data_IF_096971637897
#
_entry.id   IF_096971637897
#
_cell.length_a   1.000
_cell.length_b   1.000
_cell.length_c   1.000
_cell.angle_alpha   90.00
_cell.angle_beta   90.00
_cell.angle_gamma   90.00
#
_symmetry.space_group_name_H-M   'P 1'
#
loop_
_entity.id
_entity.type
_entity.pdbx_description
1 polymer ?
#
# COMPACT_ATOMS: atom_id res chain seq x y z
N UNK A 1 15.38 -15.98 -48.61
CA UNK A 1 14.38 -16.59 -49.40
C UNK A 1 13.73 -17.26 -48.70
N UNK A 2 12.44 -17.78 -49.15
CA UNK A 2 11.06 -18.34 -49.07
C UNK A 2 10.78 -18.53 -47.80
N UNK A 3 9.50 -17.43 -46.85
CA UNK A 3 8.10 -17.51 -47.49
C UNK A 3 7.73 -18.70 -47.07
N UNK A 4 6.89 -18.30 -45.72
CA UNK A 4 5.64 -19.33 -44.68
C UNK A 4 5.15 -18.21 -44.43
N UNK A 5 3.96 -17.78 -44.96
CA UNK A 5 2.72 -17.03 -44.47
C UNK A 5 1.55 -17.94 -44.40
N UNK A 6 0.96 -18.40 -43.48
CA UNK A 6 -0.44 -18.98 -43.20
C UNK A 6 -1.58 -17.69 -42.61
N UNK A 7 -2.66 -17.46 -43.48
CA UNK A 7 -3.63 -16.72 -42.63
C UNK A 7 -5.29 -17.25 -41.71
N UNK A 8 -5.04 -17.52 -41.22
CA UNK A 8 -6.25 -17.58 -40.32
C UNK A 8 -7.58 -16.57 -40.42
N UNK A 9 -8.66 -16.41 -41.41
CA UNK A 9 -9.47 -15.84 -40.75
C UNK A 9 -10.89 -16.46 -39.90
N UNK A 10 -11.70 -15.88 -39.50
CA UNK A 10 -12.49 -16.01 -39.46
C UNK A 10 -13.73 -15.80 -37.49
N UNK A 11 -13.98 -14.90 -38.64
CA UNK A 11 -14.95 -13.62 -37.32
C UNK A 11 -16.48 -14.45 -38.29
N UNK A 12 -17.44 -14.45 -37.03
CA UNK A 12 -18.81 -14.45 -37.42
C UNK A 12 -19.89 -14.40 -36.40
N UNK A 13 -20.92 -13.89 -36.33
CA UNK A 13 -21.56 -12.48 -35.15
C UNK A 13 -22.47 -13.21 -33.74
N UNK A 14 -22.69 -12.11 -33.39
CA UNK A 14 -24.31 -11.67 -33.63
C UNK A 14 -24.87 -12.49 -31.78
N UNK A 15 -25.17 -11.54 -30.97
CA UNK A 15 -26.85 -11.59 -30.52
C UNK A 15 -26.78 -10.75 -29.82
N UNK A 16 -27.63 -9.41 -29.94
CA UNK A 16 -28.58 -8.29 -29.60
C UNK A 16 -29.53 -9.23 -28.76
N UNK A 17 -29.73 -9.01 -27.61
CA UNK A 17 -31.42 -9.11 -26.86
C UNK A 17 -31.85 -7.34 -26.23
N UNK A 18 -32.45 -6.94 -26.36
CA UNK A 18 -33.15 -5.41 -26.28
C UNK A 18 -34.10 -6.42 -24.94
N UNK A 19 -35.12 -4.77 -24.34
CA UNK A 19 -36.02 -5.12 -23.82
C UNK A 19 -36.00 -5.26 -21.95
N UNK A 20 -36.39 -4.25 -21.12
CA UNK A 20 -37.49 -3.97 -20.72
C UNK A 20 -37.18 -3.04 -19.99
N UNK A 21 -37.01 -1.29 -19.48
CA UNK A 21 -37.95 -1.07 -18.22
C UNK A 21 -39.07 -0.78 -18.71
N UNK A 22 -40.12 -0.89 -17.65
CA UNK A 22 -40.27 0.44 -17.21
C UNK A 22 -41.16 0.50 -15.52
N UNK A 23 -41.05 1.45 -14.79
CA UNK A 23 -42.03 1.99 -13.20
C UNK A 23 -40.66 2.15 -12.17
N UNK A 24 -40.84 3.03 -11.56
CA UNK A 24 -42.06 4.64 -11.81
C UNK A 24 -43.32 4.50 -10.83
N UNK A 25 -42.45 5.11 -9.30
CA UNK A 25 -43.56 5.00 -8.68
C UNK A 25 -42.83 6.61 -7.49
N UNK A 26 -43.48 7.45 -7.47
CA UNK A 26 -43.36 8.89 -7.00
C UNK A 26 -44.46 8.63 -5.49
N UNK A 27 -44.17 9.08 -4.22
CA UNK A 27 -44.77 9.05 -3.07
C UNK A 27 -44.04 10.53 -2.65
N UNK A 28 -44.39 11.82 -2.32
CA UNK A 28 -44.54 12.70 -1.61
C UNK A 28 -45.05 12.53 -0.59
N UNK A 29 -44.89 13.56 0.54
CA UNK A 29 -44.54 13.47 1.55
C UNK A 29 -45.76 13.99 2.90
N UNK A 30 -45.21 13.81 4.60
CA UNK A 30 -46.27 14.45 5.43
C UNK A 30 -45.12 14.95 6.14
N UNK A 31 -44.81 16.30 6.23
CA UNK A 31 -45.90 17.25 7.53
C UNK A 31 -45.73 17.09 8.91
N UNK A 32 -45.07 17.63 9.70
CA UNK A 32 -45.50 18.99 10.52
C UNK A 32 -46.32 18.28 11.46
N UNK A 33 -46.42 18.44 12.73
CA UNK A 33 -46.06 19.40 13.81
C UNK A 33 -45.85 19.04 15.66
N UNK A 34 -45.55 19.52 16.31
CA UNK A 34 -45.88 20.67 17.23
C UNK A 34 -44.94 20.69 18.18
N UNK A 35 -44.84 22.07 17.98
CA UNK A 35 -43.29 23.23 19.72
C UNK A 35 -43.97 22.81 20.69
N UNK A 36 -43.08 23.25 21.40
CA UNK A 36 -42.75 23.60 23.23
C UNK A 36 -41.57 24.06 23.45
N UNK A 37 -42.23 24.95 23.73
CA UNK A 37 -41.62 26.70 24.15
C UNK A 37 -40.40 26.35 25.34
N UNK A 38 -39.30 26.91 25.18
CA UNK A 38 -38.38 27.50 26.37
C UNK A 38 -37.87 28.82 26.48
N UNK A 39 -38.18 29.81 27.07
CA UNK A 39 -37.28 31.03 27.07
C UNK A 39 -36.05 31.33 26.95
N UNK A 40 -35.81 32.46 26.51
CA UNK A 40 -34.79 33.55 26.59
C UNK A 40 -33.84 33.98 27.25
N UNK A 41 -32.53 33.90 28.06
CA UNK A 41 -32.35 34.22 28.87
C UNK A 41 -30.57 35.48 28.53
N UNK A 42 -30.18 35.95 28.81
CA UNK A 42 -29.68 36.93 28.08
C UNK A 42 -27.99 37.23 28.34
N UNK A 43 -27.68 37.33 27.17
CA UNK A 43 -26.67 38.24 27.08
C UNK A 43 -25.01 37.77 27.99
N UNK A 44 -23.96 37.16 27.28
CA UNK A 44 -22.90 38.10 27.75
C UNK A 44 -22.19 37.39 26.26
N UNK A 45 -22.51 38.13 24.96
CA UNK A 45 -21.48 38.25 23.85
C UNK A 45 -19.86 38.55 24.52
N UNK A 46 -19.29 37.83 24.08
CA UNK A 46 -17.89 38.08 24.21
C UNK A 46 -17.48 37.61 22.45
N UNK A 47 -17.86 37.99 21.40
CA UNK A 47 -17.60 38.40 20.60
C UNK A 47 -16.01 38.22 20.00
N UNK A 48 -15.14 37.31 20.29
CA UNK A 48 -14.00 36.73 19.71
C UNK A 48 -14.37 36.91 18.12
N UNK A 49 -13.93 37.88 17.68
CA UNK A 49 -14.02 38.24 16.20
C UNK A 49 -13.24 37.27 15.74
N UNK A 50 -13.33 36.21 14.86
CA UNK A 50 -12.70 35.10 14.14
C UNK A 50 -11.69 36.00 13.86
N UNK A 51 -10.36 35.66 14.01
CA UNK A 51 -8.85 37.02 13.90
C UNK A 51 -8.50 36.40 11.94
N UNK A 52 -9.32 34.91 11.48
CA UNK A 52 -8.97 34.62 10.09
C UNK A 52 -9.90 35.02 9.08
N UNK A 53 -10.76 35.57 9.40
CA UNK A 53 -11.90 36.17 8.17
C UNK A 53 -11.12 37.71 7.82
N UNK A 54 -10.68 38.33 8.81
CA UNK A 54 -10.22 40.04 8.06
C UNK A 54 -8.48 39.74 7.21
N UNK A 55 -8.14 38.62 7.92
CA UNK A 55 -6.69 38.24 7.49
C UNK A 55 -5.89 38.35 6.16
N UNK A 56 -4.90 39.39 5.33
CA UNK A 56 -5.05 39.74 4.25
C UNK A 56 -4.20 38.31 3.72
N UNK A 57 -4.09 37.56 3.91
CA UNK A 57 -3.18 36.02 3.01
C UNK A 57 -4.62 34.71 2.95
N UNK A 58 -5.75 35.34 3.06
CA UNK A 58 -6.95 34.62 3.42
C UNK A 58 -7.24 34.34 2.02
N UNK A 59 -7.51 34.93 1.00
CA UNK A 59 -7.88 34.85 -0.57
C UNK A 59 -6.90 34.16 -0.83
N UNK A 60 -5.64 34.31 -0.96
CA UNK A 60 -4.14 33.50 -1.19
C UNK A 60 -4.64 31.88 -0.47
N UNK A 61 -5.10 31.86 0.39
CA UNK A 61 -4.84 30.32 0.98
C UNK A 61 -6.13 29.64 0.34
N UNK A 62 -7.15 30.08 0.44
CA UNK A 62 -8.84 29.64 -0.50
C UNK A 62 -8.01 28.76 -1.91
N UNK A 63 -7.29 29.87 -2.71
CA UNK A 63 -6.57 29.83 -3.95
C UNK A 63 -5.57 28.65 -4.15
N UNK A 64 -5.08 28.40 -3.12
CA UNK A 64 -4.15 27.83 -2.97
C UNK A 64 -4.14 26.17 -3.84
N UNK A 65 -3.54 26.11 -4.60
CA UNK A 65 -3.81 24.61 -5.38
C UNK A 65 -3.59 23.11 -4.51
N UNK A 66 -4.75 22.28 -4.60
CA UNK A 66 -5.24 21.47 -3.84
C UNK A 66 -3.30 20.35 -3.66
N UNK A 67 -2.52 20.01 -4.18
CA UNK A 67 -1.15 19.66 -4.38
C UNK A 67 -0.55 20.31 -3.30
N UNK A 68 -0.63 21.60 -3.03
CA UNK A 68 0.52 22.82 -1.80
C UNK A 68 -0.12 22.85 -0.72
N UNK A 69 -1.81 22.07 -0.26
CA UNK A 69 -1.87 22.23 1.10
C UNK A 69 -1.45 21.08 2.11
N UNK A 70 -0.33 20.66 1.58
CA UNK A 70 0.48 19.76 2.76
C UNK A 70 1.46 21.03 3.11
N UNK A 71 1.49 22.28 2.76
CA UNK A 71 2.41 22.96 3.33
C UNK A 71 1.28 24.36 4.24
N UNK A 72 0.30 23.92 4.65
CA UNK A 72 -0.94 24.11 5.71
C UNK A 72 -0.77 23.04 6.56
N UNK A 73 -0.25 22.08 6.63
CA UNK A 73 -0.59 21.07 7.84
C UNK A 73 0.49 21.16 9.10
N UNK A 74 -0.09 20.89 10.20
CA UNK A 74 0.87 21.80 11.22
C UNK A 74 1.60 20.52 11.78
N UNK A 75 1.68 19.44 11.25
CA UNK A 75 2.91 18.39 11.19
C UNK A 75 3.91 18.76 10.18
N UNK A 76 4.05 19.54 9.15
CA UNK A 76 4.90 20.23 8.02
C UNK A 76 6.12 19.34 8.24
N UNK A 77 6.98 19.35 9.50
CA UNK A 77 8.36 19.58 9.35
C UNK A 77 8.51 18.08 9.27
N UNK A 78 7.67 16.79 9.96
CA UNK A 78 7.49 14.83 9.58
C UNK A 78 7.57 14.72 7.60
N UNK A 79 6.50 15.83 7.23
CA UNK A 79 6.24 14.96 6.02
C UNK A 79 6.59 15.43 5.20
N UNK A 80 7.80 16.75 5.45
CA UNK A 80 8.66 17.58 4.13
C UNK A 80 9.90 16.75 3.51
N UNK A 81 10.58 15.68 4.35
CA UNK A 81 10.98 14.89 2.88
C UNK A 81 10.84 14.52 1.80
N UNK A 82 9.46 14.18 1.67
CA UNK A 82 8.87 13.86 0.39
C UNK A 82 8.48 15.09 -0.26
N UNK A 83 8.39 16.27 0.22
CA UNK A 83 8.20 17.57 -1.16
C UNK A 83 9.14 17.96 -1.88
N UNK A 84 9.61 17.99 -3.07
CA UNK A 84 9.62 18.08 -3.91
C UNK A 84 10.14 19.77 -4.21
N UNK A 85 11.51 19.84 -4.76
CA UNK A 85 11.92 21.18 -4.76
C UNK A 85 10.82 22.32 -5.56
N UNK A 86 10.19 22.00 -6.26
CA UNK A 86 9.45 22.41 -7.57
C UNK A 86 7.96 23.22 -6.63
N UNK A 87 7.85 22.07 -6.06
CA UNK A 87 6.68 22.28 -4.77
C UNK A 87 6.82 23.53 -3.83
N UNK A 88 8.46 23.31 -3.22
CA UNK A 88 8.20 24.80 -2.37
C UNK A 88 8.26 25.99 -3.61
N UNK A 89 9.27 26.18 -4.41
CA UNK A 89 9.45 27.32 -5.11
C UNK A 89 7.37 27.66 -5.58
N UNK A 90 6.93 26.56 -5.71
CA UNK A 90 5.26 26.91 -6.16
C UNK A 90 4.66 28.09 -5.20
N UNK A 91 4.73 27.55 -4.08
CA UNK A 91 4.09 27.70 -2.26
C UNK A 91 5.02 29.11 -2.55
N UNK A 92 5.72 29.32 -2.46
CA UNK A 92 6.97 31.03 -2.42
C UNK A 92 6.43 31.94 -3.38
N UNK A 93 5.94 31.45 -4.63
CA UNK A 93 6.00 32.46 -5.53
C UNK A 93 3.80 32.36 -5.02
N UNK A 94 3.04 31.56 -4.80
CA UNK A 94 2.06 32.02 -4.75
C UNK A 94 1.13 32.94 -3.55
N UNK A 95 2.40 32.74 -2.24
CA UNK A 95 2.25 34.03 -1.34
C UNK A 95 3.19 35.21 -1.28
N UNK A 96 4.38 34.96 -2.12
CA UNK A 96 5.41 36.43 -2.67
C UNK A 96 5.16 35.87 -3.97
N UNK A 97 4.39 36.61 -5.18
CA UNK A 97 5.70 36.52 -6.11
C UNK A 97 6.37 37.47 -6.69
N UNK A 98 7.06 38.32 -5.90
CA UNK A 98 8.60 39.12 -5.63
C UNK A 98 9.53 38.10 -5.27
N UNK A 99 9.24 36.94 -5.01
CA UNK A 99 10.73 36.00 -4.28
C UNK A 99 11.70 36.30 -4.70
N UNK A 100 12.88 35.96 -4.17
CA UNK A 100 14.16 35.68 -5.00
C UNK A 100 14.27 34.35 -5.16
N UNK A 101 13.07 34.01 -4.64
CA UNK A 101 13.08 31.96 -4.90
C UNK A 101 13.03 31.30 -6.60
N UNK A 102 14.28 30.04 -6.82
CA UNK A 102 14.13 29.86 -8.01
C UNK A 102 13.95 28.22 -7.92
N UNK A 103 13.22 27.69 -9.13
CA UNK A 103 13.16 26.22 -9.12
C UNK A 103 14.45 25.83 -8.66
N UNK A 104 15.53 26.13 -9.25
CA UNK A 104 17.09 25.73 -9.39
C UNK A 104 17.49 25.62 -7.84
N UNK A 105 17.12 26.71 -7.24
CA UNK A 105 18.13 26.28 -5.73
C UNK A 105 17.67 24.89 -5.12
N UNK A 106 18.63 25.38 -4.54
CA UNK A 106 18.74 23.79 -2.85
C UNK A 106 17.62 23.82 -2.14
N UNK A 107 16.95 23.00 -2.08
CA UNK A 107 15.96 22.30 -1.49
C UNK A 107 15.82 22.57 -0.01
N UNK A 108 17.24 22.97 0.31
CA UNK A 108 17.11 23.45 2.10
C UNK A 108 17.26 24.67 2.26
N UNK A 109 17.42 25.81 1.13
CA UNK A 109 17.36 27.10 0.86
C UNK A 109 16.14 27.35 0.65
N UNK A 110 15.71 26.54 0.09
CA UNK A 110 13.59 26.80 -0.59
C UNK A 110 12.87 26.45 0.78
N UNK A 111 13.45 25.35 1.80
CA UNK A 111 12.52 25.11 3.07
C UNK A 111 12.81 25.38 4.13
N UNK A 112 14.10 26.49 4.00
CA UNK A 112 14.20 28.06 5.06
C UNK A 112 13.70 29.07 4.40
N UNK A 113 13.58 29.19 3.71
CA UNK A 113 13.07 30.59 2.87
C UNK A 113 11.43 30.13 3.21
N UNK A 114 10.61 28.99 3.39
CA UNK A 114 9.33 28.54 3.55
C UNK A 114 9.15 28.91 5.19
N UNK A 115 10.40 28.35 5.79
CA UNK A 115 9.58 28.18 7.73
C UNK A 115 9.96 29.38 7.66
N UNK A 116 11.46 30.52 7.87
CA UNK A 116 11.32 31.30 7.82
C UNK A 116 10.24 32.78 7.77
N UNK A 117 10.21 32.62 6.54
CA UNK A 117 9.43 33.97 5.59
C UNK A 117 7.92 33.88 5.55
N UNK A 118 7.62 32.68 5.54
CA UNK A 118 6.02 32.09 4.81
C UNK A 118 5.28 31.93 6.10
N UNK A 119 5.70 30.88 6.90
CA UNK A 119 5.62 29.80 7.91
C UNK A 119 5.05 30.51 9.33
N UNK A 120 5.22 31.84 9.40
CA UNK A 120 4.74 32.46 10.51
C UNK A 120 3.77 33.00 9.86
N UNK A 121 3.28 34.02 8.73
CA UNK A 121 2.17 33.81 8.27
C UNK A 121 1.26 33.53 8.47
N UNK A 122 1.49 31.94 7.76
CA UNK A 122 0.60 30.68 7.67
C UNK A 122 0.03 30.41 8.93
N UNK A 123 0.20 30.47 9.93
CA UNK A 123 0.06 30.14 11.17
C UNK A 123 -1.91 29.74 11.71
N UNK A 124 -2.07 30.82 11.16
CA UNK A 124 -3.32 31.00 11.48
C UNK A 124 -4.37 29.91 10.81
N UNK A 125 -4.18 29.87 9.60
CA UNK A 125 -4.62 28.73 9.17
C UNK A 125 -4.12 27.26 8.70
N UNK A 126 -3.32 27.30 9.62
CA UNK A 126 -2.39 25.69 9.91
C UNK A 126 -3.81 24.73 9.96
N UNK A 127 -3.82 23.68 9.11
CA UNK A 127 -5.15 22.64 9.65
C UNK A 127 -4.16 21.33 10.06
N UNK A 128 -4.92 20.98 11.03
CA UNK A 128 -4.32 19.72 11.50
C UNK A 128 -4.58 18.59 10.64
N UNK A 129 -3.33 17.53 10.84
CA UNK A 129 -2.90 16.56 9.92
C UNK A 129 -4.19 15.81 9.81
N UNK A 130 -4.74 15.27 8.63
CA UNK A 130 -5.80 14.31 8.57
C UNK A 130 -5.70 13.28 9.58
N UNK A 131 -6.84 13.25 10.43
CA UNK A 131 -6.37 11.84 11.46
C UNK A 131 -6.11 11.18 10.80
N UNK A 132 -5.11 9.80 11.18
CA UNK A 132 -5.10 8.75 10.79
C UNK A 132 -6.22 7.81 10.75
N UNK A 133 -6.41 7.69 9.08
CA UNK A 133 -8.24 7.03 8.91
C UNK A 133 -7.47 6.06 9.98
N UNK A 134 -8.15 5.31 10.88
CA UNK A 134 -9.09 4.06 11.00
C UNK A 134 -9.88 3.71 10.40
N UNK A 135 -9.88 2.97 9.62
CA UNK A 135 -10.52 2.83 8.37
C UNK A 135 -11.91 2.10 9.29
N UNK A 136 -12.50 3.42 9.64
CA UNK A 136 -13.90 3.63 10.15
C UNK A 136 -14.67 3.09 8.78
N UNK A 137 -15.16 1.52 8.79
CA UNK A 137 -15.45 0.68 7.50
C UNK A 137 -16.34 1.23 6.51
N UNK A 138 -15.15 1.01 5.24
CA UNK A 138 -15.79 1.57 4.40
C UNK A 138 -17.27 0.08 4.34
N UNK A 139 -18.57 1.21 3.85
CA UNK A 139 -19.02 0.28 3.49
C UNK A 139 -19.08 -0.45 2.53
N UNK A 140 -18.31 -1.63 2.37
CA UNK A 140 -17.54 -2.32 1.21
C UNK A 140 -19.11 -2.54 0.74
N UNK A 141 -19.53 -1.87 -0.25
CA UNK A 141 -19.90 -1.99 -1.76
C UNK A 141 -19.82 -3.43 -1.73
N UNK A 142 -21.28 -4.17 -2.11
CA UNK A 142 -21.60 -5.90 -1.74
C UNK A 142 -21.60 -6.36 -2.83
N UNK A 143 -20.71 -5.69 -3.88
CA UNK A 143 -20.34 -6.32 -5.25
C UNK A 143 -18.85 -6.42 -5.44
N UNK A 144 -18.30 -6.75 -4.21
CA UNK A 144 -17.06 -7.08 -4.33
C UNK A 144 -16.42 -8.14 -4.59
N UNK A 145 -15.78 -8.51 -6.09
CA UNK A 145 -15.05 -9.67 -6.46
C UNK A 145 -13.66 -10.14 -5.59
N UNK A 146 -13.57 -10.40 -4.81
CA UNK A 146 -12.40 -11.22 -4.39
C UNK A 146 -10.85 -11.23 -5.38
N UNK A 147 -11.54 -12.31 -6.32
CA UNK A 147 -10.84 -12.81 -7.36
C UNK A 147 -10.75 -11.76 -8.95
N UNK A 148 -11.25 -10.60 -8.72
CA UNK A 148 -10.96 -9.52 -9.89
C UNK A 148 -9.55 -8.88 -9.67
N UNK A 149 -9.19 -8.81 -10.88
CA UNK A 149 -7.67 -8.14 -11.68
C UNK A 149 -7.54 -7.11 -10.55
N UNK A 150 -9.04 -5.99 -10.21
CA UNK A 150 -8.60 -4.76 -10.09
C UNK A 150 -8.50 -4.51 -8.04
N UNK A 151 -9.10 -6.00 -7.53
CA UNK A 151 -8.75 -6.41 -6.44
C UNK A 151 -7.47 -5.97 -5.88
N UNK A 152 -7.42 -4.80 -4.95
CA UNK A 152 -6.21 -4.45 -4.27
C UNK A 152 -5.84 -5.60 -3.03
N UNK A 153 -4.52 -5.81 -2.64
CA UNK A 153 -4.19 -6.41 -1.22
C UNK A 153 -5.12 -4.93 -0.31
N UNK A 154 -4.91 -3.84 -0.52
CA UNK A 154 -5.48 -2.64 0.48
C UNK A 154 -7.38 -3.39 0.84
N UNK A 155 -7.91 -3.83 -0.60
CA UNK A 155 -9.09 -3.93 -0.37
C UNK A 155 -9.43 -5.36 0.68
N UNK A 156 -8.47 -6.23 0.62
CA UNK A 156 -8.69 -7.63 1.06
C UNK A 156 -8.57 -7.86 2.56
N UNK A 157 -7.36 -6.73 2.76
CA UNK A 157 -7.01 -6.27 4.10
C UNK A 157 -7.99 -5.79 5.01
N UNK A 158 -8.70 -4.79 4.39
CA UNK A 158 -9.46 -3.85 4.96
C UNK A 158 -11.03 -4.75 5.24
N UNK A 159 -11.72 -5.53 4.04
CA UNK A 159 -12.03 -6.79 4.72
C UNK A 159 -11.94 -8.15 5.48
N UNK A 160 -11.06 -8.18 5.85
CA UNK A 160 -10.72 -9.59 6.63
C UNK A 160 -10.36 -8.50 7.67
N UNK A 161 -10.23 -7.25 8.06
CA UNK A 161 -10.09 -6.68 9.72
C UNK A 161 -11.15 -5.93 10.04
N UNK A 162 -12.10 -5.61 8.47
CA UNK A 162 -13.70 -5.34 9.17
C UNK A 162 -14.36 -6.76 9.85
N UNK A 163 -14.10 -7.94 9.10
CA UNK A 163 -14.82 -9.25 9.97
C UNK A 163 -13.80 -9.80 11.18
N UNK A 164 -12.65 -9.50 11.27
CA UNK A 164 -11.77 -10.32 12.40
C UNK A 164 -10.61 -8.79 12.62
N UNK A 165 -10.92 -7.37 13.53
CA UNK A 165 -10.08 -6.94 13.78
C UNK A 165 -8.75 -6.92 14.42
N UNK A 166 -8.88 -8.32 14.74
CA UNK A 166 -7.37 -8.69 15.89
C UNK A 166 -6.48 -9.24 15.02
N UNK A 167 -6.87 -9.59 13.64
CA UNK A 167 -6.33 -9.99 12.48
C UNK A 167 -4.62 -10.13 12.43
N UNK A 168 -3.63 -10.19 12.38
CA UNK A 168 -2.17 -9.39 12.01
C UNK A 168 -2.18 -9.79 10.46
N UNK A 169 -2.02 -8.98 9.97
CA UNK A 169 -1.38 -9.42 8.46
C UNK A 169 -0.46 -8.43 8.01
N UNK A 170 0.92 -9.47 7.91
CA UNK A 170 2.13 -8.52 7.11
C UNK A 170 2.05 -7.81 5.94
N UNK A 171 2.64 -6.56 6.08
CA UNK A 171 3.06 -4.98 4.96
C UNK A 171 3.32 -5.85 3.80
N UNK A 172 4.30 -6.92 3.85
CA UNK A 172 5.06 -7.55 2.49
C UNK A 172 3.96 -9.16 2.03
N UNK A 173 2.93 -9.30 2.78
CA UNK A 173 2.19 -10.39 2.20
C UNK A 173 1.60 -10.65 0.70
N UNK A 174 2.04 -11.45 0.08
CA UNK A 174 1.82 -11.19 -0.73
C UNK A 174 -0.29 -11.71 -1.57
N UNK A 175 -0.48 -11.06 -2.53
CA UNK A 175 -1.82 -11.59 -2.60
C UNK A 175 -2.91 -12.54 -2.35
N UNK A 176 -2.03 -14.18 -3.15
CA UNK A 176 -2.25 -15.00 -2.89
C UNK A 176 -2.45 -15.21 -1.30
N UNK A 177 -1.86 -15.02 -0.85
CA UNK A 177 -1.36 -15.35 1.08
C UNK A 177 -2.88 -14.49 1.66
N UNK A 178 -3.15 -13.13 1.39
CA UNK A 178 -4.07 -12.55 1.74
C UNK A 178 -5.37 -13.02 1.45
N UNK A 179 -5.46 -13.85 0.15
CA UNK A 179 -6.81 -14.10 -0.24
C UNK A 179 -6.92 -15.85 0.65
N UNK A 180 -5.86 -16.58 0.70
CA UNK A 180 -6.10 -17.40 1.56
C UNK A 180 -6.72 -16.99 3.34
N UNK A 181 -6.21 -15.78 3.69
CA UNK A 181 -6.75 -15.38 5.05
C UNK A 181 -8.36 -14.52 4.57
N UNK A 182 -8.28 -14.30 3.61
CA UNK A 182 -9.72 -13.91 3.41
C UNK A 182 -10.68 -14.98 3.00
N UNK A 183 -10.44 -16.05 2.83
CA UNK A 183 -10.96 -17.37 2.81
C UNK A 183 -11.31 -17.59 4.33
N UNK A 184 -10.94 -18.23 4.77
CA UNK A 184 -11.17 -18.14 6.59
C UNK A 184 -11.56 -17.46 6.98
N UNK A 185 -11.71 -16.18 6.49
CA UNK A 185 -12.38 -15.30 7.85
C UNK A 185 -13.52 -14.66 7.32
N UNK A 186 -13.67 -14.23 5.92
CA UNK A 186 -14.62 -13.45 5.41
C UNK A 186 -15.67 -14.76 4.68
N UNK A 187 -15.11 -15.82 3.61
CA UNK A 187 -15.92 -16.10 2.42
C UNK A 187 -15.32 -17.60 2.21
N UNK A 188 -15.69 -18.72 3.81
CA UNK A 188 -15.34 -19.64 3.59
C UNK A 188 -15.20 -20.53 2.52
N UNK A 189 -16.39 -20.10 1.47
CA UNK A 189 -16.88 -21.03 -0.04
C UNK A 189 -16.19 -20.58 -0.82
N UNK A 190 -15.32 -19.62 -1.10
CA UNK A 190 -14.44 -19.22 -2.01
C UNK A 190 -13.50 -20.03 -1.97
N UNK A 191 -13.65 -20.40 -3.98
CA UNK A 191 -12.72 -21.15 -4.59
C UNK A 191 -11.63 -20.45 -5.05
N UNK A 192 -9.92 -20.58 -4.24
CA UNK A 192 -9.05 -20.50 -4.60
C UNK A 192 -8.60 -21.44 -5.49
N UNK A 193 -7.45 -20.68 -6.53
CA UNK A 193 -6.64 -22.02 -7.39
C UNK A 193 -5.94 -22.27 -6.47
N UNK A 194 -5.15 -23.47 -6.48
CA UNK A 194 -4.46 -24.00 -6.07
C UNK A 194 -2.99 -23.62 -6.47
N UNK A 195 -2.58 -23.36 -5.01
CA UNK A 195 -1.27 -22.64 -5.00
C UNK A 195 -0.06 -24.21 -4.52
N UNK A 196 0.07 -24.54 -6.14
CA UNK A 196 0.60 -25.76 -6.03
C UNK A 196 2.69 -25.65 -5.44
N UNK A 197 2.82 -24.08 -5.39
CA UNK A 197 4.24 -23.82 -5.29
C UNK A 197 4.79 -23.84 -4.42
N UNK A 198 4.67 -24.89 -3.14
CA UNK A 198 4.98 -25.07 -2.07
C UNK A 198 4.59 -26.54 -1.97
N UNK A 199 3.45 -27.41 -2.60
CA UNK A 199 2.90 -28.22 -2.30
C UNK A 199 3.89 -29.72 -3.74
N UNK A 200 5.08 -29.32 -3.93
CA UNK A 200 5.93 -30.26 -4.58
C UNK A 200 7.25 -29.78 -4.49
N UNK A 201 8.40 -30.71 -4.51
CA UNK A 201 10.05 -30.40 -4.53
C UNK A 201 10.18 -29.76 -5.68
N UNK A 202 10.85 -28.28 -5.78
CA UNK A 202 11.13 -27.32 -6.53
C UNK A 202 11.91 -27.84 -7.42
N UNK A 203 11.87 -27.82 -8.77
CA UNK A 203 12.80 -28.33 -9.92
C UNK A 203 14.05 -26.89 -9.37
N UNK A 204 15.21 -27.75 -9.90
CA UNK A 204 16.41 -27.18 -9.76
C UNK A 204 16.74 -25.99 -10.73
N UNK A 205 16.68 -24.75 -10.34
CA UNK A 205 16.74 -23.72 -10.90
C UNK A 205 18.15 -23.64 -10.90
N UNK A 206 18.81 -22.53 -12.47
CA UNK A 206 19.86 -21.95 -12.56
C UNK A 206 20.20 -20.51 -11.86
N UNK A 207 21.45 -20.92 -10.64
CA UNK A 207 21.78 -19.48 -10.08
C UNK A 207 21.23 -18.55 -10.17
N UNK A 208 21.45 -17.80 -11.47
CA UNK A 208 21.21 -16.41 -12.22
C UNK A 208 19.71 -16.64 -12.07
N UNK A 209 18.84 -17.88 -11.99
CA UNK A 209 17.28 -17.38 -11.93
C UNK A 209 17.14 -17.56 -10.34
N UNK A 210 17.68 -18.33 -10.02
CA UNK A 210 17.46 -18.67 -7.73
C UNK A 210 17.52 -17.51 -7.28
N UNK A 211 18.78 -16.70 -7.86
CA UNK A 211 19.25 -15.34 -7.35
C UNK A 211 18.17 -14.00 -7.64
N UNK A 212 17.03 -14.43 -8.43
CA UNK A 212 15.80 -13.52 -8.43
C UNK A 212 14.35 -14.15 -7.89
N UNK A 213 14.69 -15.74 -6.74
CA UNK A 213 13.75 -15.99 -6.62
C UNK A 213 13.12 -15.18 -5.05
N UNK A 214 12.32 -15.32 -4.22
CA UNK A 214 11.81 -14.96 -2.84
C UNK A 214 12.58 -15.81 -1.98
N UNK A 215 13.15 -15.40 -0.41
CA UNK A 215 13.31 -15.96 0.59
C UNK A 215 12.95 -17.27 1.21
N UNK A 216 11.08 -17.30 0.90
CA UNK A 216 10.15 -18.25 0.87
C UNK A 216 10.74 -19.41 0.15
N UNK A 217 10.87 -19.37 -1.18
CA UNK A 217 11.09 -19.79 -2.39
C UNK A 217 12.60 -20.62 -2.48
N UNK A 218 13.50 -19.88 -1.90
CA UNK A 218 14.45 -20.09 -1.75
C UNK A 218 15.22 -21.48 -0.26
N UNK A 219 13.91 -20.99 0.74
CA UNK A 219 13.96 -21.89 2.33
C UNK A 219 13.49 -23.26 1.81
N UNK A 220 12.21 -23.08 1.18
CA UNK A 220 11.65 -24.30 0.45
C UNK A 220 12.14 -24.98 -0.47
N UNK A 221 13.40 -24.77 -1.00
CA UNK A 221 13.90 -25.51 -2.22
C UNK A 221 15.26 -26.08 -1.17
N UNK A 222 16.05 -25.22 -0.46
CA UNK A 222 17.23 -25.79 0.35
C UNK A 222 16.50 -27.10 1.18
N UNK A 223 15.33 -27.04 2.11
CA UNK A 223 14.26 -27.56 2.68
C UNK A 223 14.52 -29.24 2.32
N UNK A 224 13.80 -29.20 0.60
CA UNK A 224 13.52 -30.06 -0.54
C UNK A 224 14.81 -31.04 -0.74
N UNK A 225 15.61 -29.91 -0.62
CA UNK A 225 16.97 -30.62 -1.94
C UNK A 225 18.52 -30.90 -0.81
N UNK A 226 18.15 -30.17 0.31
CA UNK A 226 19.05 -30.81 1.40
C UNK A 226 18.83 -30.12 2.87
N UNK A 227 18.24 -31.18 2.92
CA UNK A 227 16.94 -31.69 4.29
C UNK A 227 17.82 -31.57 5.38
N UNK A 228 19.56 -32.53 5.37
CA UNK A 228 20.13 -32.19 6.57
C UNK A 228 21.08 -30.96 6.83
N UNK A 229 20.93 -29.67 6.12
CA UNK A 229 21.20 -28.27 5.99
C UNK A 229 20.58 -27.40 7.26
N UNK A 230 20.34 -27.25 8.34
CA UNK A 230 20.17 -26.26 9.41
C UNK A 230 20.60 -24.81 8.80
N UNK A 231 19.67 -23.99 8.73
CA UNK A 231 20.17 -22.40 8.37
C UNK A 231 19.73 -21.97 9.65
N UNK A 232 20.93 -21.04 10.23
CA UNK A 232 20.51 -20.16 11.05
C UNK A 232 19.67 -18.71 11.12
N UNK A 233 19.18 -18.39 12.22
CA UNK A 233 18.02 -17.23 11.73
C UNK A 233 19.29 -16.14 11.25
N UNK A 234 20.54 -15.84 11.61
CA UNK A 234 21.43 -14.87 11.32
C UNK A 234 21.26 -14.96 9.56
N UNK A 235 21.21 -15.80 8.76
CA UNK A 235 21.58 -16.67 8.04
C UNK A 235 20.31 -16.43 6.69
N UNK A 236 19.18 -16.10 7.31
CA UNK A 236 17.85 -15.43 6.79
C UNK A 236 17.67 -14.64 6.69
N UNK A 237 19.09 -14.72 5.75
CA UNK A 237 18.56 -12.84 4.73
C UNK A 237 18.98 -13.39 3.30
N UNK A 238 18.22 -12.49 2.14
CA UNK A 238 18.15 -13.27 0.42
C UNK A 238 19.48 -13.58 0.12
N UNK A 239 20.65 -12.65 0.65
CA UNK A 239 22.25 -12.53 -0.27
C UNK A 239 22.43 -14.25 0.50
N UNK A 240 22.76 -14.57 1.75
CA UNK A 240 22.85 -15.81 2.12
C UNK A 240 22.04 -16.69 1.52
N UNK A 241 21.09 -17.29 1.87
CA UNK A 241 20.03 -17.93 1.36
C UNK A 241 20.16 -18.47 -0.21
N UNK A 242 20.82 -17.40 -1.00
CA UNK A 242 21.30 -17.50 -2.60
C UNK A 242 22.53 -18.35 -1.95
N UNK A 243 23.10 -18.15 -1.39
CA UNK A 243 24.56 -18.60 -1.28
C UNK A 243 24.72 -19.77 -0.97
N UNK A 244 23.58 -20.39 -0.21
CA UNK A 244 23.05 -21.40 0.53
C UNK A 244 22.24 -22.24 -0.32
N UNK A 245 21.71 -22.01 -1.46
CA UNK A 245 20.78 -22.77 -2.41
C UNK A 245 22.46 -22.72 -3.78
N UNK A 246 23.29 -21.85 -3.74
CA UNK A 246 24.38 -21.80 -4.51
C UNK A 246 24.85 -23.24 -4.48
N UNK A 247 25.75 -23.03 -3.17
CA UNK A 247 26.27 -24.61 -2.66
C UNK A 247 25.77 -25.67 -1.82
N UNK A 248 24.04 -25.81 -1.56
CA UNK A 248 23.47 -27.00 -1.62
C UNK A 248 22.46 -27.50 -2.16
N UNK A 249 22.36 -26.71 -3.18
CA UNK A 249 21.01 -26.95 -3.96
C UNK A 249 21.70 -26.79 -5.96
N UNK A 250 22.70 -26.16 -5.88
CA UNK A 250 23.01 -26.08 -7.35
C UNK A 250 24.46 -26.80 -7.00
N UNK A 251 24.73 -27.44 -5.47
CA UNK A 251 26.16 -28.10 -5.67
C UNK A 251 27.57 -27.56 -6.65
N UNK A 252 27.17 -26.12 -6.38
CA UNK A 252 28.27 -24.80 -6.90
C UNK A 252 29.31 -24.47 -5.68
N UNK A 253 30.37 -23.96 -6.39
CA UNK A 253 31.51 -23.22 -5.44
C UNK A 253 30.78 -21.89 -4.90
N UNK A 254 30.72 -21.57 -3.43
CA UNK A 254 30.86 -20.15 -2.96
C UNK A 254 32.08 -19.62 -2.52
N UNK A 255 32.39 -18.19 -3.12
CA UNK A 255 33.53 -17.44 -2.21
C UNK A 255 34.06 -17.90 -1.22
N UNK A 256 34.72 -17.94 -0.45
CA UNK A 256 35.62 -18.18 0.59
C UNK A 256 35.19 -16.86 1.59
N UNK A 257 34.39 -17.03 3.15
CA UNK A 257 34.39 -16.58 3.90
C UNK A 257 32.33 -15.55 3.64
N UNK A 258 32.22 -15.88 2.31
CA UNK A 258 30.31 -15.57 2.28
C UNK A 258 29.54 -16.35 3.40
N UNK A 259 29.81 -17.74 3.14
CA UNK A 259 29.12 -18.92 4.06
C UNK A 259 30.16 -19.37 5.08
N UNK A 260 30.11 -19.43 6.35
CA UNK A 260 30.81 -19.66 7.39
C UNK A 260 29.82 -21.22 8.08
N UNK A 261 30.31 -22.46 8.04
CA UNK A 261 29.63 -23.39 8.63
C UNK A 261 30.13 -23.23 10.51
N UNK A 262 28.74 -23.40 11.21
CA UNK A 262 27.95 -23.51 12.50
C UNK A 262 27.67 -21.77 13.08
N UNK A 263 28.21 -20.95 11.92
CA UNK A 263 27.69 -19.26 12.10
C UNK A 263 26.55 -19.11 11.41
N UNK A 264 26.37 -19.74 9.96
CA UNK A 264 25.53 -19.08 8.86
C UNK A 264 24.30 -20.22 8.75
N UNK A 265 25.35 -21.88 8.65
CA UNK A 265 24.46 -23.05 8.72
C UNK A 265 25.32 -24.45 10.00
N UNK A 266 24.41 -25.11 9.85
CA UNK A 266 24.94 -25.88 10.76
C UNK A 266 24.30 -27.55 9.70
N UNK A 267 25.48 -28.66 9.77
CA UNK A 267 25.10 -29.54 9.05
C UNK A 267 23.89 -30.72 10.01
N UNK A 268 23.23 -31.37 10.55
CA UNK A 268 22.52 -32.24 11.11
C UNK A 268 22.99 -33.81 10.91
N UNK A 269 23.88 -34.31 11.28
CA UNK A 269 24.16 -35.44 11.33
C UNK A 269 23.70 -36.50 11.75
N UNK A 270 22.66 -36.11 12.28
CA UNK A 270 21.52 -37.18 12.91
C UNK A 270 20.51 -37.34 12.18
N UNK A 271 20.65 -37.09 10.95
CA UNK A 271 19.44 -37.07 10.07
C UNK A 271 19.33 -39.17 9.71
N UNK A 272 18.63 -39.50 10.75
CA UNK A 272 18.25 -41.00 10.71
C UNK A 272 18.45 -41.49 9.33
N UNK A 273 19.43 -42.36 8.97
CA UNK A 273 18.56 -44.07 8.21
C UNK A 273 17.25 -44.25 8.26
N UNK A 274 16.85 -44.06 8.28
CA UNK A 274 15.22 -43.77 7.36
C UNK A 274 15.10 -44.70 5.94
N UNK A 275 15.29 -45.84 6.27
CA UNK A 275 16.01 -46.64 4.91
C UNK A 275 16.22 -48.12 5.06
N UNK A 276 16.33 -48.77 5.58
CA UNK A 276 16.47 -50.40 6.25
C UNK A 276 15.34 -51.00 6.44
N UNK A 277 14.36 -50.90 6.45
CA UNK A 277 13.27 -51.79 6.87
C UNK A 277 12.55 -52.52 5.55
#
# INVERSE_FOLDING_TARGET
MTKGKTPRKGGSPGTLSTLKSPGGTIYLPSKQEDQGPSTPTPQSNSTKSNPVSDHPLLPLVQMLPNDLYVFLQRNFEEISSGITNLKYYRVLVHFNPKTSARPTHTKDKLKADFLEKLRPHLEPFLIDPPKPSTPAGADIDLDFDPLHRRTTRAMLTAAILSQRPGTTIASDARIDQILILYKKYVDPDLVLPANTEYSRKPKHLPVAKAAKKTMEYLRFALQCHAPNIFVHSIAMTHPMLVDLYIKFVAEEDVPEGRLVYGYHYSKIDDFMDVGKA
#
